data_IF_257252643073
#
_entry.id   IF_257252643073
#
_cell.length_a   1.000
_cell.length_b   1.000
_cell.length_c   1.000
_cell.angle_alpha   90.00
_cell.angle_beta   90.00
_cell.angle_gamma   90.00
#
_symmetry.space_group_name_H-M   'P 1'
#
loop_
_entity.id
_entity.type
_entity.pdbx_description
1 polymer ?
#
# COMPACT_ATOMS: atom_id res chain seq x y z
N UNK A 1 23.67 16.63 -0.15
CA UNK A 1 24.53 15.12 0.57
C UNK A 1 25.67 14.79 -0.11
N UNK A 2 26.82 14.87 1.33
CA UNK A 2 28.47 14.59 0.13
C UNK A 2 28.91 13.49 -0.36
N UNK A 3 29.82 13.31 -1.10
CA UNK A 3 30.58 12.73 -1.38
C UNK A 3 31.68 12.17 -0.29
N UNK A 4 31.50 12.48 0.49
CA UNK A 4 32.19 12.26 2.28
C UNK A 4 31.19 10.79 2.22
N UNK A 5 30.16 10.65 2.48
CA UNK A 5 29.61 9.76 3.43
C UNK A 5 29.88 7.99 2.58
N UNK A 6 30.13 8.09 0.97
CA UNK A 6 30.65 6.75 0.33
C UNK A 6 32.17 6.45 0.51
N UNK A 7 32.71 7.59 0.80
CA UNK A 7 34.37 7.06 1.56
C UNK A 7 34.58 6.87 2.33
N UNK A 8 33.32 6.85 3.42
CA UNK A 8 33.63 6.35 5.01
C UNK A 8 32.79 5.23 4.96
N UNK A 9 31.87 5.28 4.13
CA UNK A 9 31.19 3.24 4.18
C UNK A 9 32.13 2.18 3.79
N UNK A 10 33.55 2.43 3.14
CA UNK A 10 34.42 1.40 2.43
C UNK A 10 35.29 1.10 3.50
N UNK A 11 35.66 2.67 4.26
CA UNK A 11 36.42 2.17 5.85
C UNK A 11 35.96 1.37 6.81
N UNK A 12 34.27 1.18 7.37
CA UNK A 12 33.82 0.75 7.99
C UNK A 12 33.86 -1.16 7.89
N UNK A 13 34.53 -1.55 8.99
CA UNK A 13 34.97 -2.97 9.10
C UNK A 13 33.30 -3.68 9.36
N UNK A 14 32.86 -5.14 8.41
CA UNK A 14 31.86 -5.69 8.43
C UNK A 14 31.71 -6.60 9.46
N UNK A 15 31.25 -5.94 10.61
CA UNK A 15 30.49 -7.03 11.57
C UNK A 15 29.87 -8.13 11.39
N UNK A 16 29.73 -9.32 11.78
CA UNK A 16 28.72 -10.28 11.61
C UNK A 16 26.84 -9.47 11.78
N UNK A 17 26.18 -9.63 10.95
CA UNK A 17 24.53 -8.80 10.77
C UNK A 17 24.43 -9.50 12.31
N UNK A 18 23.90 -8.73 13.21
CA UNK A 18 22.51 -9.26 14.44
C UNK A 18 21.35 -9.51 13.42
N UNK A 19 20.73 -10.40 13.94
CA UNK A 19 19.04 -11.00 13.26
C UNK A 19 19.51 -11.18 11.97
N UNK A 20 17.89 -12.40 11.98
CA UNK A 20 17.23 -12.66 10.52
C UNK A 20 16.13 -11.71 9.76
N UNK A 21 16.19 -11.38 8.30
CA UNK A 21 15.27 -10.23 7.73
C UNK A 21 14.06 -11.79 7.86
N UNK A 22 14.03 -12.67 7.58
CA UNK A 22 12.96 -13.61 7.61
C UNK A 22 11.94 -13.55 8.77
N UNK A 23 13.06 -13.18 10.19
CA UNK A 23 12.25 -12.92 11.45
C UNK A 23 11.46 -11.64 11.34
N UNK A 24 12.24 -10.54 10.68
CA UNK A 24 11.56 -9.28 10.38
C UNK A 24 10.57 -9.03 9.42
N UNK A 25 10.43 -9.70 8.16
CA UNK A 25 9.60 -9.92 7.65
C UNK A 25 8.57 -10.92 7.73
N UNK A 26 8.65 -11.85 8.50
CA UNK A 26 7.05 -12.79 9.01
C UNK A 26 6.38 -12.07 10.38
N UNK A 27 7.23 -10.58 10.70
CA UNK A 27 6.37 -9.67 11.68
C UNK A 27 7.10 -10.39 13.37
N UNK A 28 8.46 -11.22 13.65
CA UNK A 28 8.47 -11.53 14.80
C UNK A 28 9.81 -10.61 15.27
N UNK A 29 8.97 -9.67 16.24
CA UNK A 29 9.84 -8.50 17.27
C UNK A 29 11.03 -9.09 17.61
N UNK A 30 12.44 -8.38 17.52
CA UNK A 30 13.26 -8.67 18.56
C UNK A 30 14.19 -7.08 18.30
N UNK A 31 14.32 -7.21 19.78
CA UNK A 31 15.30 -6.09 20.07
C UNK A 31 16.70 -6.04 19.61
N UNK A 32 17.18 -7.30 19.51
CA UNK A 32 18.23 -7.46 18.44
C UNK A 32 18.10 -6.79 17.49
N UNK A 33 17.36 -7.53 16.63
CA UNK A 33 16.99 -6.60 15.24
C UNK A 33 17.40 -5.56 14.53
N UNK A 34 17.92 -4.95 13.57
CA UNK A 34 18.09 -3.42 13.09
C UNK A 34 18.13 -3.65 12.17
N UNK A 35 17.69 -2.12 11.12
CA UNK A 35 17.63 -2.24 10.05
C UNK A 35 18.20 -0.78 9.93
N UNK A 36 18.95 -0.34 8.17
CA UNK A 36 19.21 0.79 8.11
C UNK A 36 18.62 1.52 6.87
N UNK A 37 17.93 2.97 7.80
CA UNK A 37 17.41 3.59 6.79
C UNK A 37 17.91 4.43 6.31
N UNK A 38 18.24 4.95 5.10
CA UNK A 38 19.04 6.11 4.61
C UNK A 38 17.97 6.82 3.78
N UNK A 39 16.55 6.63 3.33
CA UNK A 39 15.69 7.72 2.87
C UNK A 39 14.89 8.31 3.79
N UNK A 40 14.96 9.59 3.48
CA UNK A 40 14.57 11.12 4.28
C UNK A 40 13.58 11.25 4.83
N UNK A 41 12.86 10.26 3.62
CA UNK A 41 10.96 10.55 3.76
C UNK A 41 10.30 9.66 4.85
N UNK A 42 10.42 8.34 4.82
CA UNK A 42 9.97 7.41 5.88
C UNK A 42 10.83 7.69 7.25
N UNK A 43 12.11 8.54 7.45
CA UNK A 43 12.47 8.80 8.58
C UNK A 43 11.76 9.71 9.44
N UNK A 44 10.80 10.73 8.44
CA UNK A 44 9.59 10.80 9.37
C UNK A 44 8.92 10.30 9.69
N UNK A 45 8.75 8.97 9.61
CA UNK A 45 7.75 8.24 10.42
C UNK A 45 8.13 7.42 11.49
N UNK A 46 7.67 8.66 12.67
CA UNK A 46 7.98 7.97 14.39
C UNK A 46 7.39 6.91 14.27
N UNK A 47 6.75 6.14 13.94
CA UNK A 47 6.38 4.73 14.65
C UNK A 47 6.67 3.31 13.32
N UNK A 48 7.93 4.10 12.65
CA UNK A 48 8.56 3.38 12.03
C UNK A 48 9.21 1.65 12.62
N UNK A 49 9.93 2.29 13.48
CA UNK A 49 10.30 0.81 14.77
C UNK A 49 9.43 -0.04 15.50
N UNK A 50 8.18 0.07 14.94
CA UNK A 50 6.49 0.10 15.93
C UNK A 50 6.53 -0.59 14.74
N UNK A 51 6.32 -0.41 13.39
CA UNK A 51 5.90 -1.15 12.29
C UNK A 51 7.13 -2.41 12.03
N UNK A 52 8.11 -2.03 11.90
CA UNK A 52 9.00 -2.83 11.84
C UNK A 52 9.39 -3.65 12.67
N UNK A 53 8.81 -3.75 14.27
CA UNK A 53 8.73 -4.25 14.77
C UNK A 53 10.84 -4.60 15.35
N UNK A 54 11.53 -4.13 14.82
CA UNK A 54 12.76 -3.54 15.17
C UNK A 54 13.81 -2.56 15.22
N UNK A 55 14.90 -2.45 15.48
CA UNK A 55 15.27 -0.79 15.60
C UNK A 55 15.76 -0.40 14.04
N UNK A 56 15.03 1.20 14.07
CA UNK A 56 15.27 1.56 12.48
C UNK A 56 16.87 2.76 12.81
N UNK A 57 17.65 2.44 12.19
CA UNK A 57 18.53 3.59 12.62
C UNK A 57 18.99 3.95 11.30
N UNK A 58 19.57 5.24 11.45
CA UNK A 58 20.25 6.63 10.22
C UNK A 58 21.27 6.79 10.24
N UNK A 59 22.08 5.92 11.02
CA UNK A 59 23.54 6.99 11.30
C UNK A 59 24.57 6.08 10.87
N UNK A 60 26.00 5.67 9.85
CA UNK A 60 26.69 4.89 9.29
C UNK A 60 27.37 4.78 10.35
N UNK A 61 27.43 5.41 11.39
CA UNK A 61 28.60 5.19 12.98
C UNK A 61 27.36 3.81 13.37
N UNK A 62 26.46 3.89 13.33
CA UNK A 62 25.47 2.57 14.30
C UNK A 62 25.37 1.32 13.17
N UNK A 63 26.08 1.14 11.76
CA UNK A 63 25.91 0.95 10.58
C UNK A 63 26.28 -1.14 11.38
N UNK A 64 26.85 -1.05 12.41
CA UNK A 64 27.78 -2.39 13.15
C UNK A 64 26.48 -3.40 13.61
N UNK A 65 25.41 -2.96 13.09
CA UNK A 65 24.49 -3.49 13.99
C UNK A 65 23.33 -3.95 13.25
N UNK A 66 23.25 -3.41 11.65
CA UNK A 66 22.12 -3.42 10.88
C UNK A 66 22.47 -5.21 10.14
N UNK A 67 21.38 -5.36 9.93
CA UNK A 67 21.03 -6.38 9.07
C UNK A 67 20.15 -6.86 7.52
N UNK A 68 19.53 -5.38 7.47
CA UNK A 68 19.40 -5.05 6.23
C UNK A 68 18.68 -3.83 6.00
N UNK A 69 19.15 -3.13 4.42
CA UNK A 69 18.46 -1.21 4.68
C UNK A 69 17.50 -1.52 3.84
N UNK A 70 16.67 -0.51 4.01
CA UNK A 70 15.36 -0.18 3.65
C UNK A 70 15.91 0.59 2.40
N UNK A 71 15.09 0.22 1.11
CA UNK A 71 14.62 0.43 0.05
C UNK A 71 13.27 1.04 0.35
N UNK A 72 12.87 2.02 -0.72
CA UNK A 72 11.15 2.75 -0.34
C UNK A 72 11.22 3.47 -1.73
N UNK A 73 9.97 3.25 -2.24
CA UNK A 73 9.79 3.58 -3.70
C UNK A 73 10.69 3.68 -4.79
N UNK A 74 10.67 4.67 -5.84
CA UNK A 74 11.52 4.92 -6.95
C UNK A 74 12.37 5.64 -7.05
N UNK A 75 13.59 6.30 -7.85
CA UNK A 75 14.05 7.36 -7.99
C UNK A 75 15.41 7.51 -7.28
N UNK A 76 15.60 8.98 -7.09
CA UNK A 76 17.01 9.15 -6.65
C UNK A 76 17.40 8.40 -5.20
N UNK A 77 16.42 8.53 -4.51
CA UNK A 77 16.42 7.72 -3.08
C UNK A 77 16.67 6.40 -2.97
N UNK A 78 15.43 5.97 -3.70
CA UNK A 78 15.66 4.57 -3.75
C UNK A 78 17.08 3.83 -4.36
N UNK A 79 17.61 4.80 -5.44
CA UNK A 79 19.18 4.27 -5.64
C UNK A 79 20.09 4.32 -4.68
N UNK A 80 20.23 5.88 -4.21
CA UNK A 80 20.92 5.55 -3.15
C UNK A 80 21.11 4.44 -1.71
N UNK A 81 19.71 3.69 -1.46
CA UNK A 81 19.52 2.70 -0.80
C UNK A 81 20.07 1.58 -1.19
N UNK A 82 19.82 1.47 -2.41
CA UNK A 82 20.88 0.55 -3.43
C UNK A 82 22.04 0.44 -3.09
N UNK A 83 22.74 1.67 -3.88
CA UNK A 83 24.23 1.61 -3.18
C UNK A 83 24.55 1.19 -1.93
N UNK A 84 24.25 1.60 -1.12
CA UNK A 84 24.33 1.38 0.63
C UNK A 84 24.14 0.05 0.78
N UNK A 85 23.28 -0.64 0.28
CA UNK A 85 22.93 -1.62 0.45
C UNK A 85 24.23 -2.96 -0.42
N UNK A 86 24.42 -2.45 -1.66
CA UNK A 86 25.38 -3.36 -2.56
C UNK A 86 26.86 -2.86 -1.57
N UNK A 87 27.42 -1.11 -1.54
CA UNK A 87 28.34 -1.03 -1.01
C UNK A 87 28.81 -1.77 1.19
N UNK A 88 27.83 -1.88 1.59
CA UNK A 88 27.63 -2.74 3.12
C UNK A 88 27.34 -4.82 2.70
N UNK A 89 27.62 -4.54 1.45
CA UNK A 89 26.45 -6.58 1.56
C UNK A 89 25.44 -6.50 2.23
N UNK A 90 24.80 -5.98 2.65
CA UNK A 90 23.78 -5.77 3.17
C UNK A 90 22.06 -6.18 2.39
N UNK A 91 21.55 -6.99 2.97
CA UNK A 91 20.49 -7.54 1.92
C UNK A 91 19.23 -6.19 2.12
N UNK A 92 18.15 -6.41 1.10
CA UNK A 92 17.54 -5.54 0.76
C UNK A 92 16.22 -6.03 1.44
N UNK A 93 15.41 -4.78 1.95
CA UNK A 93 13.82 -4.49 2.47
C UNK A 93 13.04 -3.86 2.05
N UNK A 94 11.63 -4.02 0.71
CA UNK A 94 11.67 -3.02 0.04
C UNK A 94 10.42 -2.68 0.89
N UNK A 95 9.94 -1.32 1.24
CA UNK A 95 9.21 -0.78 2.00
C UNK A 95 8.28 -0.10 1.25
N UNK A 96 7.02 -0.10 1.76
CA UNK A 96 5.88 0.76 0.25
C UNK A 96 4.81 0.54 1.50
N UNK A 97 3.96 1.86 1.05
CA UNK A 97 2.29 2.39 2.06
C UNK A 97 2.14 0.69 1.86
N UNK A 98 1.34 0.85 2.81
CA UNK A 98 0.05 -0.38 3.15
C UNK A 98 -1.25 0.19 2.87
N UNK A 99 -2.66 -1.14 2.84
CA UNK A 99 -3.60 -1.15 2.26
C UNK A 99 -4.48 0.20 2.85
N UNK A 100 -4.18 0.49 4.14
CA UNK A 100 -4.92 1.89 4.49
C UNK A 100 -3.79 3.09 4.80
N UNK A 101 -4.42 4.09 4.55
CA UNK A 101 -3.76 5.49 4.57
C UNK A 101 -4.20 6.62 5.60
N UNK A 102 -3.79 7.51 6.05
CA UNK A 102 -4.59 8.50 6.20
C UNK A 102 -4.07 10.14 5.75
N UNK A 103 -4.69 11.29 5.05
CA UNK A 103 -4.03 11.83 5.03
C UNK A 103 -4.10 13.55 5.97
N UNK A 104 -3.80 13.02 7.06
CA UNK A 104 -4.13 14.31 8.55
C UNK A 104 -2.83 15.03 7.27
N UNK A 105 -3.40 16.64 7.61
CA UNK A 105 -2.15 17.51 7.32
C UNK A 105 -1.28 17.80 8.05
N UNK A 106 -0.62 17.43 9.05
CA UNK A 106 0.58 17.71 9.56
C UNK A 106 1.30 15.83 9.46
N UNK A 107 2.03 15.86 8.33
CA UNK A 107 3.22 14.61 8.69
C UNK A 107 2.22 13.09 8.84
N UNK A 108 2.31 12.89 7.25
CA UNK A 108 1.93 11.33 6.57
C UNK A 108 2.39 9.98 7.63
N UNK A 109 0.94 10.11 8.71
CA UNK A 109 1.12 8.98 9.36
C UNK A 109 0.31 7.71 8.35
N UNK A 110 0.77 6.43 8.06
CA UNK A 110 0.82 5.51 7.54
C UNK A 110 -0.13 4.64 8.91
N UNK A 111 -1.47 4.20 8.51
CA UNK A 111 -2.21 3.48 9.27
C UNK A 111 -1.41 1.66 9.12
N UNK A 112 -0.89 1.58 7.99
CA UNK A 112 -0.19 0.66 7.65
C UNK A 112 0.75 0.48 6.53
N UNK A 113 2.19 0.24 6.40
CA UNK A 113 3.03 -0.39 5.69
C UNK A 113 3.10 -1.69 5.53
N UNK A 114 3.46 -2.35 4.24
CA UNK A 114 4.32 -3.25 3.78
C UNK A 114 5.50 -3.72 3.93
N UNK A 115 6.09 -5.13 3.74
CA UNK A 115 7.66 -5.23 3.94
C UNK A 115 7.96 -6.29 3.02
N UNK A 116 8.62 -6.23 2.10
CA UNK A 116 8.83 -7.44 1.46
C UNK A 116 10.33 -7.49 0.89
N UNK A 117 10.82 -8.97 1.11
CA UNK A 117 12.50 -9.01 1.31
C UNK A 117 13.31 -8.91 -0.44
N UNK A 118 11.99 -9.51 -1.35
CA UNK A 118 12.55 -10.30 -2.93
C UNK A 118 11.77 -8.72 -3.13
N UNK A 119 11.36 -8.31 -3.52
CA UNK A 119 11.23 -6.95 -4.02
C UNK A 119 9.70 -6.21 -3.99
N UNK A 120 9.26 -4.82 -4.62
CA UNK A 120 7.99 -4.45 -4.39
C UNK A 120 7.04 -5.40 -4.81
N UNK A 121 6.25 -5.10 -3.53
CA UNK A 121 4.66 -6.13 -4.41
C UNK A 121 3.92 -5.92 -5.28
N UNK A 122 4.12 -4.67 -5.80
CA UNK A 122 3.35 -4.56 -7.30
C UNK A 122 4.52 -4.70 -8.19
N UNK A 123 5.60 -5.44 -8.45
CA UNK A 123 6.26 -6.25 -9.71
C UNK A 123 6.09 -7.79 -9.96
N UNK A 124 5.67 -7.48 -10.81
CA UNK A 124 5.37 -8.91 -11.57
C UNK A 124 6.60 -9.30 -12.39
N UNK A 125 7.82 -9.12 -12.45
CA UNK A 125 9.10 -8.81 -13.02
C UNK A 125 9.49 -10.62 -12.33
N UNK A 126 9.61 -10.28 -10.71
CA UNK A 126 9.81 -11.23 -9.96
C UNK A 126 9.04 -11.75 -9.00
N UNK A 127 9.39 -13.23 -8.94
CA UNK A 127 8.76 -13.51 -7.53
C UNK A 127 8.58 -12.86 -5.97
N UNK A 128 7.56 -11.54 -5.56
CA UNK A 128 7.65 -11.21 -4.42
C UNK A 128 7.34 -11.92 -3.26
N UNK A 129 7.20 -11.87 -1.52
CA UNK A 129 7.14 -12.03 -0.90
C UNK A 129 5.58 -12.18 -0.39
N UNK A 130 5.07 -11.18 -1.20
CA UNK A 130 3.52 -11.48 -0.87
C UNK A 130 2.84 -12.31 -1.77
N UNK A 131 3.46 -12.85 -2.71
CA UNK A 131 2.89 -13.51 -3.64
C UNK A 131 3.06 -15.39 -3.54
N UNK A 132 4.37 -15.47 -2.51
CA UNK A 132 4.75 -16.95 -1.57
C UNK A 132 3.37 -16.83 -0.40
N UNK A 133 3.39 -15.55 0.47
CA UNK A 133 1.64 -15.66 0.91
C UNK A 133 0.65 -15.89 0.29
N UNK A 134 0.28 -15.34 -0.73
CA UNK A 134 -1.22 -15.56 -1.45
C UNK A 134 -1.19 -16.95 -1.97
N UNK A 135 -0.31 -17.84 -1.91
CA UNK A 135 -0.07 -19.51 -3.15
C UNK A 135 -0.37 -20.12 -2.14
N UNK A 136 -0.66 -20.06 -0.33
CA UNK A 136 -0.48 -20.67 0.70
C UNK A 136 -2.26 -20.93 0.95
N UNK A 137 -2.95 -22.15 1.09
CA UNK A 137 -4.09 -22.34 1.35
C UNK A 137 -3.96 -22.23 2.80
N UNK A 138 -5.32 -21.85 3.15
CA UNK A 138 -5.72 -21.31 4.73
C UNK A 138 -6.47 -22.79 5.35
N UNK A 139 -6.70 -22.48 6.78
CA UNK A 139 -7.04 -23.17 7.41
C UNK A 139 -8.43 -22.52 7.37
N UNK A 140 -9.39 -23.14 8.30
CA UNK A 140 -11.17 -23.11 8.55
C UNK A 140 -11.16 -21.51 8.98
N UNK A 141 -9.95 -20.96 10.38
CA UNK A 141 -10.08 -20.06 10.91
C UNK A 141 -9.53 -18.87 10.03
N UNK A 142 -8.62 -18.90 9.66
CA UNK A 142 -8.04 -18.28 8.78
C UNK A 142 -8.51 -17.77 7.32
N UNK A 143 -9.87 -18.90 7.12
CA UNK A 143 -10.94 -18.66 5.41
C UNK A 143 -11.65 -17.49 6.60
N UNK A 144 -12.33 -17.44 7.86
CA UNK A 144 -13.37 -17.50 8.53
C UNK A 144 -13.20 -15.35 8.46
N UNK A 145 -11.64 -15.73 8.78
CA UNK A 145 -10.85 -14.24 9.45
C UNK A 145 -10.91 -13.16 7.99
N UNK A 146 -10.35 -14.05 7.21
CA UNK A 146 -10.24 -13.51 5.62
C UNK A 146 -12.38 -12.72 5.38
N UNK A 147 -13.08 -13.56 5.07
CA UNK A 147 -14.69 -12.87 5.03
C UNK A 147 -15.12 -12.12 5.76
N UNK A 148 -14.88 -12.48 7.26
CA UNK A 148 -14.56 -11.07 8.44
C UNK A 148 -15.04 -9.68 8.10
N UNK A 149 -12.86 -9.94 7.49
CA UNK A 149 -12.21 -8.53 6.93
C UNK A 149 -12.83 -8.56 6.25
N UNK A 150 -13.51 -9.02 4.99
CA UNK A 150 -14.27 -8.44 3.48
C UNK A 150 -15.76 -7.63 3.91
N UNK A 151 -16.22 -8.40 5.18
CA UNK A 151 -17.06 -7.44 5.48
C UNK A 151 -17.36 -6.49 6.68
N UNK A 152 -16.23 -6.52 6.95
CA UNK A 152 -15.94 -5.49 7.78
C UNK A 152 -15.58 -3.56 7.13
N UNK A 153 -14.66 -4.51 5.93
CA UNK A 153 -13.84 -3.52 4.61
C UNK A 153 -15.17 -3.33 4.55
N UNK A 154 -16.47 -3.38 3.94
CA UNK A 154 -17.34 -3.08 2.97
C UNK A 154 -18.27 -2.12 4.02
N UNK A 155 -18.34 -2.89 5.38
CA UNK A 155 -19.34 -1.87 6.07
C UNK A 155 -18.54 -0.75 6.80
N UNK A 156 -17.53 -0.65 6.86
CA UNK A 156 -16.45 0.40 7.10
C UNK A 156 -16.72 1.37 5.89
N UNK A 157 -16.89 0.94 4.81
CA UNK A 157 -16.52 1.64 3.29
C UNK A 157 -15.52 2.22 3.27
N UNK A 158 -14.37 1.01 3.75
CA UNK A 158 -13.19 1.08 3.72
C UNK A 158 -12.26 1.50 2.42
N UNK A 159 -11.43 1.81 2.57
CA UNK A 159 -10.00 2.33 0.96
C UNK A 159 -8.96 2.66 1.35
N UNK A 160 -7.83 2.67 0.40
CA UNK A 160 -6.80 2.91 0.91
C UNK A 160 -6.67 4.58 1.45
N UNK A 161 -7.32 5.83 0.75
CA UNK A 161 -7.92 6.78 1.07
C UNK A 161 -9.10 7.39 1.67
N UNK A 162 -9.28 6.79 3.10
CA UNK A 162 -10.30 7.17 3.12
C UNK A 162 -11.33 9.10 3.83
N UNK A 163 -10.70 9.45 3.28
CA UNK A 163 -10.72 11.40 3.63
C UNK A 163 -11.25 11.79 2.74
N UNK A 164 -10.90 11.44 1.41
CA UNK A 164 -12.15 11.83 0.40
C UNK A 164 -13.14 12.22 0.14
N UNK A 165 -13.33 13.60 -0.15
CA UNK A 165 -15.27 13.29 0.00
C UNK A 165 -15.75 12.64 -1.21
N UNK A 166 -17.00 12.58 -0.92
CA UNK A 166 -17.96 11.42 -2.22
C UNK A 166 -17.86 12.15 -3.74
N UNK A 167 -17.98 11.49 -4.47
CA UNK A 167 -18.37 12.09 -5.68
C UNK A 167 -19.46 13.00 -6.06
N UNK A 168 -19.23 14.47 -6.51
CA UNK A 168 -20.42 15.11 -6.67
C UNK A 168 -21.79 14.63 -7.45
N UNK A 169 -21.45 13.69 -8.26
CA UNK A 169 -22.45 13.15 -9.17
C UNK A 169 -22.23 11.88 -9.59
N UNK A 170 -22.94 11.07 -9.07
CA UNK A 170 -23.44 9.49 -9.25
C UNK A 170 -24.06 9.67 -11.10
N UNK A 171 -23.74 8.11 -11.76
CA UNK A 171 -24.04 8.14 -12.85
C UNK A 171 -25.81 7.39 -12.37
N UNK A 172 -26.78 7.92 -13.38
CA UNK A 172 -27.73 8.01 -13.15
C UNK A 172 -28.70 6.28 -13.92
N UNK A 173 -27.64 5.63 -14.40
CA UNK A 173 -27.86 4.59 -15.36
C UNK A 173 -27.04 3.26 -15.21
N UNK A 174 -26.35 2.04 -15.95
CA UNK A 174 -25.97 1.29 -15.48
C UNK A 174 -24.51 1.92 -16.04
N UNK A 175 -23.02 1.06 -15.50
CA UNK A 175 -21.98 2.05 -15.42
C UNK A 175 -20.30 1.17 -14.99
N UNK A 176 -20.04 1.33 -15.51
CA UNK A 176 -18.55 0.46 -15.42
C UNK A 176 -17.32 1.86 -15.36
N UNK A 177 -16.50 1.05 -14.42
CA UNK A 177 -15.44 2.10 -14.03
C UNK A 177 -14.19 2.38 -14.94
N UNK A 178 -13.50 3.06 -15.26
CA UNK A 178 -12.50 3.14 -15.56
C UNK A 178 -10.91 3.61 -14.69
N UNK A 179 -10.23 3.46 -14.66
CA UNK A 179 -9.15 3.76 -13.87
C UNK A 179 -7.96 4.91 -14.27
N UNK A 180 -8.10 6.14 -13.91
CA UNK A 180 -7.14 6.64 -14.49
C UNK A 180 -6.13 6.88 -13.24
N UNK A 181 -4.58 6.70 -13.99
CA UNK A 181 -3.25 6.35 -13.63
C UNK A 181 -2.28 7.47 -14.04
N UNK A 182 -1.72 7.94 -13.04
CA UNK A 182 -0.55 8.84 -13.46
C UNK A 182 0.65 8.35 -14.43
N UNK A 183 1.09 8.39 -15.56
CA UNK A 183 2.18 8.09 -16.44
C UNK A 183 3.51 7.66 -15.50
N UNK A 184 3.81 8.08 -14.78
CA UNK A 184 4.81 8.22 -14.08
C UNK A 184 4.95 6.95 -12.94
N UNK A 185 3.70 6.34 -13.04
CA UNK A 185 3.34 5.72 -11.77
C UNK A 185 4.46 4.12 -11.96
N UNK A 186 4.65 3.96 -10.81
CA UNK A 186 6.09 2.55 -10.98
C UNK A 186 5.74 1.62 -11.64
N UNK A 187 4.22 1.69 -10.64
CA UNK A 187 3.31 0.06 -10.66
C UNK A 187 3.34 0.12 -12.35
N UNK A 188 3.01 0.70 -13.42
CA UNK A 188 2.74 0.75 -14.10
C UNK A 188 3.98 -0.41 -14.93
N UNK A 189 5.00 -0.33 -15.03
CA UNK A 189 6.14 -0.33 -15.59
C UNK A 189 6.33 -1.91 -15.02
N UNK A 190 6.31 -2.20 -13.27
CA UNK A 190 6.90 -3.06 -12.83
C UNK A 190 5.63 -4.13 -12.76
N UNK A 191 4.19 -3.55 -13.52
CA UNK A 191 3.14 -4.40 -13.65
C UNK A 191 3.18 -4.88 -14.84
N UNK A 192 3.78 -4.79 -15.61
CA UNK A 192 3.91 -5.27 -17.57
C UNK A 192 2.87 -4.51 -18.15
N UNK A 193 2.38 -2.79 -17.79
CA UNK A 193 1.20 -2.79 -18.25
C UNK A 193 1.81 -1.95 -19.64
N UNK A 194 1.92 -2.27 -20.83
CA UNK A 194 1.66 -2.02 -21.56
C UNK A 194 0.77 -1.15 -22.35
N UNK A 195 -0.58 -1.17 -22.10
CA UNK A 195 -1.45 -0.38 -22.51
C UNK A 195 -2.23 0.14 -20.98
N UNK A 196 -1.88 1.44 -20.55
CA UNK A 196 -2.18 1.93 -19.76
C UNK A 196 -3.22 3.53 -19.83
N UNK A 197 -3.04 4.05 -20.83
CA UNK A 197 -3.66 5.19 -20.97
C UNK A 197 -5.27 5.03 -21.08
N UNK A 198 -5.44 5.99 -20.50
CA UNK A 198 -7.63 6.33 -20.10
C UNK A 198 -8.39 5.43 -21.29
N UNK A 199 -7.60 5.89 -22.42
CA UNK A 199 -8.55 5.92 -23.58
C UNK A 199 -8.61 4.51 -24.07
N UNK A 200 -7.53 3.42 -24.20
CA UNK A 200 -7.29 2.07 -23.91
C UNK A 200 -8.76 1.31 -23.23
N UNK A 201 -8.66 1.86 -22.13
CA UNK A 201 -9.19 1.55 -20.93
C UNK A 201 -10.92 1.98 -21.06
N UNK A 202 -11.65 2.96 -21.87
CA UNK A 202 -12.23 3.40 -22.51
C UNK A 202 -13.41 2.50 -23.30
N UNK A 203 -11.96 2.04 -24.28
CA UNK A 203 -12.64 1.46 -25.55
C UNK A 203 -12.66 -0.50 -24.95
N UNK A 204 -11.87 -0.56 -24.19
CA UNK A 204 -12.60 -1.95 -23.76
C UNK A 204 -13.44 -1.94 -22.50
N UNK A 205 -13.72 -0.93 -22.49
CA UNK A 205 -14.81 -0.96 -21.28
C UNK A 205 -16.43 -0.97 -22.25
N UNK A 206 -16.44 -0.14 -22.85
CA UNK A 206 -17.40 0.27 -24.22
C UNK A 206 -17.45 -0.93 -24.92
N UNK A 207 -16.54 -2.06 -25.57
CA UNK A 207 -16.38 -3.20 -25.91
C UNK A 207 -17.29 -4.30 -25.13
N UNK A 208 -17.27 -4.63 -23.68
CA UNK A 208 -17.19 -5.98 -22.90
C UNK A 208 -19.26 -5.02 -21.87
N UNK A 209 -19.11 -4.23 -22.16
CA UNK A 209 -20.22 -3.25 -21.52
C UNK A 209 -20.98 -2.12 -22.66
N UNK A 210 -21.54 -2.51 -24.18
CA UNK A 210 -21.95 -1.32 -24.44
C UNK A 210 -22.60 -0.72 -24.15
N UNK A 211 -23.83 -1.32 -23.15
CA UNK A 211 -25.30 -0.78 -22.56
C UNK A 211 -24.73 0.23 -21.43
N UNK A 212 -23.37 0.39 -20.93
CA UNK A 212 -23.36 0.99 -19.60
C UNK A 212 -22.47 2.21 -20.01
N UNK A 213 -22.67 3.36 -19.21
CA UNK A 213 -22.00 4.32 -18.83
C UNK A 213 -20.85 4.08 -18.62
N UNK A 214 -19.45 4.99 -19.39
CA UNK A 214 -18.15 4.70 -18.92
C UNK A 214 -17.89 5.79 -17.68
N UNK A 215 -17.39 5.74 -16.85
CA UNK A 215 -17.39 6.60 -15.90
C UNK A 215 -15.79 6.62 -15.01
N UNK A 216 -15.27 7.62 -15.26
CA UNK A 216 -13.41 7.59 -14.78
C UNK A 216 -13.59 8.04 -13.63
N UNK A 217 -12.68 6.84 -12.62
CA UNK A 217 -12.37 7.31 -11.37
C UNK A 217 -10.88 7.76 -11.15
N UNK A 218 -10.80 9.20 -10.42
CA UNK A 218 -9.44 9.72 -10.07
C UNK A 218 -9.00 9.62 -8.63
N UNK A 219 -8.06 9.97 -8.00
CA UNK A 219 -7.82 10.09 -6.83
C UNK A 219 -8.02 11.13 -6.32
N UNK A 220 -9.08 12.09 -6.72
CA UNK A 220 -10.05 13.23 -6.23
C UNK A 220 -11.16 12.67 -5.07
N UNK A 221 -11.83 11.56 -5.10
CA UNK A 221 -12.85 11.48 -4.60
C UNK A 221 -12.50 9.86 -3.96
N UNK A 222 -13.69 9.18 -2.71
CA UNK A 222 -14.22 8.37 -2.31
C UNK A 222 -14.45 7.34 -3.39
N UNK A 223 -13.90 6.48 -3.30
CA UNK A 223 -14.34 5.16 -4.58
C UNK A 223 -15.45 4.49 -4.10
N UNK A 224 -15.92 4.10 -2.70
CA UNK A 224 -16.61 3.57 -2.16
C UNK A 224 -17.93 3.58 -2.97
N UNK A 225 -18.59 4.92 -2.67
CA UNK A 225 -19.63 5.32 -3.93
C UNK A 225 -20.09 4.74 -5.19
N UNK A 226 -19.18 4.70 -5.59
CA UNK A 226 -19.09 4.57 -6.97
C UNK A 226 -18.86 2.72 -7.20
N UNK A 227 -17.96 2.03 -6.56
CA UNK A 227 -17.61 0.49 -6.53
C UNK A 227 -18.95 -0.09 -5.87
N UNK A 228 -19.96 0.29 -5.06
CA UNK A 228 -20.83 -0.62 -4.45
C UNK A 228 -21.80 -1.13 -5.33
N UNK A 229 -22.51 -0.16 -6.77
CA UNK A 229 -22.61 -0.35 -7.79
C UNK A 229 -22.22 -0.48 -9.26
N UNK A 230 -21.13 -0.45 -8.87
CA UNK A 230 -20.62 -0.84 -10.76
C UNK A 230 -20.48 -2.25 -11.17
N UNK A 231 -20.77 -2.43 -12.21
CA UNK A 231 -21.15 -3.76 -13.39
C UNK A 231 -19.46 -4.35 -13.54
N UNK A 232 -18.15 -3.51 -13.55
CA UNK A 232 -17.24 -3.75 -13.56
C UNK A 232 -16.18 -2.95 -12.91
N UNK A 233 -14.88 -2.54 -13.63
CA UNK A 233 -13.73 -1.62 -13.05
C UNK A 233 -12.65 -2.44 -13.85
N UNK A 234 -12.43 -1.34 -14.91
CA UNK A 234 -11.10 -1.55 -15.71
C UNK A 234 -10.20 -0.88 -15.55
N UNK A 235 -8.68 -1.72 -15.24
CA UNK A 235 -7.56 -1.05 -14.55
C UNK A 235 -6.30 -1.69 -15.15
N UNK A 236 -5.06 -0.72 -15.24
CA UNK A 236 -3.59 -1.31 -15.49
C UNK A 236 -3.57 -1.79 -14.30
N UNK A 237 -2.66 -1.11 -13.53
CA UNK A 237 -2.42 -2.02 -12.07
C UNK A 237 -2.80 -1.53 -10.82
N UNK A 238 -3.56 -0.29 -10.86
CA UNK A 238 -4.58 0.42 -9.58
C UNK A 238 -4.47 -0.58 -8.29
N UNK A 239 -4.23 0.13 -7.27
CA UNK A 239 -4.72 -0.57 -5.99
C UNK A 239 -6.08 -0.84 -6.23
N UNK A 240 -7.10 0.09 -6.64
CA UNK A 240 -8.45 0.23 -6.90
C UNK A 240 -9.19 -1.12 -7.26
N UNK A 241 -7.83 -1.82 -8.35
CA UNK A 241 -8.44 -3.23 -8.81
C UNK A 241 -8.50 -4.67 -7.53
N UNK A 242 -7.74 -4.15 -6.46
CA UNK A 242 -7.89 -5.21 -5.55
C UNK A 242 -9.38 -4.62 -4.44
N UNK A 243 -9.58 -3.50 -4.56
CA UNK A 243 -10.60 -2.84 -3.74
C UNK A 243 -11.81 -3.22 -4.73
N UNK A 244 -12.16 -2.87 -5.23
CA UNK A 244 -12.92 -3.33 -6.50
C UNK A 244 -13.53 -4.77 -6.13
N UNK A 245 -12.51 -6.05 -6.30
CA UNK A 245 -12.60 -7.60 -5.85
C UNK A 245 -12.62 -8.01 -4.23
N UNK A 246 -12.73 -6.94 -3.13
CA UNK A 246 -13.69 -6.81 -1.85
C UNK A 246 -14.46 -6.38 -1.92
N UNK A 247 -15.16 -5.57 -3.03
CA UNK A 247 -16.50 -5.32 -3.33
C UNK A 247 -17.74 -6.54 -4.42
N UNK A 248 -16.76 -7.12 -4.55
CA UNK A 248 -17.66 -8.51 -5.69
C UNK A 248 -17.41 -7.46 -6.94
N UNK A 249 -16.92 -6.59 -7.16
CA UNK A 249 -16.88 -6.29 -8.77
C UNK A 249 -16.24 -6.91 -9.58
N UNK A 250 -16.66 -7.17 -10.58
CA UNK A 250 -16.04 -7.91 -11.89
C UNK A 250 -14.47 -6.94 -12.06
N UNK A 251 -13.08 -7.49 -12.32
CA UNK A 251 -11.95 -6.51 -12.66
C UNK A 251 -11.09 -7.21 -13.96
N UNK A 252 -11.16 -6.02 -14.71
CA UNK A 252 -10.33 -6.35 -15.72
C UNK A 252 -9.12 -5.76 -15.83
N UNK A 253 -7.58 -6.22 -15.91
CA UNK A 253 -6.78 -5.68 -15.58
C UNK A 253 -6.05 -5.63 -17.35
N UNK A 254 -5.61 -4.95 -17.24
CA UNK A 254 -4.47 -4.31 -18.83
C UNK A 254 -3.03 -4.88 -18.16
N UNK A 255 -2.34 -4.75 -17.04
CA UNK A 255 -1.70 -4.86 -16.60
C UNK A 255 -1.51 -6.13 -15.51
N UNK A 256 -0.27 -6.70 -15.14
CA UNK A 256 0.01 -7.43 -13.72
C UNK A 256 -0.06 -7.17 -12.25
N UNK A 257 -0.81 -6.82 -11.66
CA UNK A 257 -0.92 -6.23 -10.57
C UNK A 257 -0.94 -7.44 -9.32
N UNK A 258 -0.58 -7.17 -8.30
CA UNK A 258 -0.27 -8.18 -6.98
C UNK A 258 -1.47 -9.23 -7.29
N UNK A 259 -2.40 -8.73 -7.81
CA UNK A 259 -3.87 -9.13 -7.39
C UNK A 259 -4.73 -10.28 -8.75
N UNK A 260 -4.04 -9.70 -9.95
CA UNK A 260 -4.14 -10.36 -11.34
C UNK A 260 -3.52 -11.75 -11.21
N UNK A 261 -4.25 -12.79 -12.48
CA UNK A 261 -3.27 -13.24 -12.64
C UNK A 261 -3.37 -14.82 -12.01
N UNK A 262 -4.65 -14.71 -10.82
CA UNK A 262 -4.48 -15.61 -9.66
C UNK A 262 -6.08 -16.15 -10.08
N UNK A 263 -6.68 -15.89 -11.04
CA UNK A 263 -8.17 -16.34 -11.59
C UNK A 263 -9.08 -15.69 -10.66
N UNK A 264 -8.77 -14.74 -10.67
CA UNK A 264 -9.77 -13.37 -9.29
C UNK A 264 -9.96 -12.56 -10.18
N UNK A 265 -9.42 -12.52 -11.66
CA UNK A 265 -9.33 -11.20 -12.96
C UNK A 265 -9.91 -11.58 -14.25
N UNK A 266 -10.17 -10.38 -15.05
CA UNK A 266 -9.85 -10.92 -16.40
C UNK A 266 -8.79 -9.94 -17.14
N UNK A 267 -7.60 -10.82 -16.90
CA UNK A 267 -6.38 -10.62 -17.36
C UNK A 267 -6.54 -10.55 -18.51
N UNK A 268 -5.76 -9.93 -19.09
CA UNK A 268 -5.34 -9.41 -21.00
C UNK A 268 -4.13 -9.67 -21.09
N UNK A 269 -3.06 -9.87 -20.27
CA UNK A 269 -1.48 -10.16 -20.33
C UNK A 269 -1.58 -11.56 -19.70
N UNK A 270 -0.60 -12.54 -20.36
CA UNK A 270 -0.36 -13.36 -19.62
C UNK A 270 -0.16 -13.74 -17.87
N UNK A 271 -0.49 -14.35 -16.85
CA UNK A 271 -0.08 -14.47 -16.30
C UNK A 271 1.15 -14.86 -15.99
N UNK A 272 2.15 -14.80 -14.69
CA UNK A 272 3.14 -15.61 -14.71
C UNK A 272 2.81 -16.79 -13.97
N UNK A 273 3.93 -17.63 -14.46
CA UNK A 273 3.47 -19.40 -14.60
C UNK A 273 3.31 -19.90 -12.60
N UNK A 274 3.92 -18.67 -12.45
CA UNK A 274 4.14 -19.38 -10.59
C UNK A 274 2.90 -18.50 -9.98
N UNK A 275 1.73 -17.86 -10.59
CA UNK A 275 0.94 -17.43 -9.92
C UNK A 275 -0.86 -18.39 -11.06
N UNK A 276 -1.36 -19.16 -9.58
CA UNK A 276 -1.87 -20.27 -9.48
C UNK A 276 -3.65 -20.02 -9.88
N UNK A 277 -4.62 -19.93 -9.69
CA UNK A 277 -6.23 -19.71 -9.28
C UNK A 277 -5.92 -19.91 -7.43
N UNK A 278 -6.48 -19.23 -7.21
CA UNK A 278 -7.02 -19.01 -5.53
C UNK A 278 -8.04 -18.27 -5.34
N UNK A 279 -8.33 -18.42 -3.82
CA UNK A 279 -9.61 -17.48 -3.52
C UNK A 279 -9.04 -15.88 -3.36
N UNK A 280 -10.59 -15.65 -2.95
CA UNK A 280 -10.15 -14.07 -2.62
C UNK A 280 -9.89 -14.09 -0.98
N UNK A 281 -10.41 -15.05 -0.18
CA UNK A 281 -10.00 -14.89 0.99
C UNK A 281 -8.58 -15.56 1.00
N UNK A 282 -7.60 -16.03 0.28
CA UNK A 282 -6.05 -16.19 0.12
C UNK A 282 -5.41 -14.76 0.24
N UNK A 283 -6.21 -14.41 -1.23
CA UNK A 283 -5.43 -12.62 -1.77
C UNK A 283 -5.86 -12.30 -0.12
N UNK A 284 -6.78 -11.91 0.36
CA UNK A 284 -6.97 -10.91 1.51
C UNK A 284 -6.60 -10.94 2.65
N UNK A 285 -6.24 -12.28 2.97
CA UNK A 285 -5.48 -13.16 4.08
C UNK A 285 -4.22 -12.62 3.57
N UNK A 286 -3.40 -12.89 2.67
CA UNK A 286 -2.48 -12.61 2.21
C UNK A 286 -1.91 -11.01 2.51
N UNK A 287 -2.51 -10.44 2.12
CA UNK A 287 -2.41 -8.79 1.97
C UNK A 287 -3.07 -8.04 3.15
N UNK A 288 -3.81 -8.60 3.69
CA UNK A 288 -4.08 -7.33 4.57
C UNK A 288 -4.03 -7.98 6.23
N UNK A 289 -3.57 -9.58 6.58
CA UNK A 289 -3.02 -10.36 7.55
C UNK A 289 -2.26 -10.29 7.59
N UNK A 290 -1.47 -11.13 6.81
CA UNK A 290 0.45 -11.20 6.87
C UNK A 290 1.05 -10.16 6.64
N UNK A 291 0.63 -9.73 5.36
CA UNK A 291 2.02 -9.30 4.53
C UNK A 291 1.98 -7.53 5.09
N UNK A 292 1.07 -7.10 5.62
CA UNK A 292 0.27 -5.52 5.92
C UNK A 292 0.52 -5.86 7.56
N UNK A 293 1.06 -4.20 7.86
CA UNK A 293 1.31 -3.78 8.90
C UNK A 293 0.67 -2.94 9.35
N UNK A 294 0.00 -2.84 10.78
CA UNK A 294 -1.02 -2.03 11.16
C UNK A 294 -0.27 -1.05 12.58
N UNK A 295 -0.59 -0.14 12.82
CA UNK A 295 -0.24 0.83 13.95
C UNK A 295 -1.45 1.58 14.58
N UNK A 296 -2.04 1.40 15.71
CA UNK A 296 -3.18 2.23 16.04
C UNK A 296 -2.44 3.60 15.90
N UNK A 297 -3.31 4.63 15.65
CA UNK A 297 -3.36 5.82 15.06
C UNK A 297 -2.71 6.92 16.38
N UNK A 298 -3.96 6.46 18.02
CA UNK A 298 -3.36 6.87 18.65
C UNK A 298 -2.39 6.45 20.06
N UNK A 299 -2.39 4.80 20.28
CA UNK A 299 -1.20 4.76 21.24
C UNK A 299 -0.04 4.26 20.61
N UNK A 300 -0.32 4.65 19.05
CA UNK A 300 1.16 3.88 18.31
C UNK A 300 1.83 2.45 18.44
N UNK A 301 0.87 1.97 19.09
CA UNK A 301 1.18 0.30 19.19
C UNK A 301 0.94 -0.42 18.29
N UNK A 302 1.20 -1.55 17.85
CA UNK A 302 0.63 -2.60 17.45
C UNK A 302 -0.52 -3.29 17.33
N UNK A 303 -1.14 -3.28 15.99
CA UNK A 303 -2.28 -3.66 16.10
C UNK A 303 -3.24 -4.34 14.62
N UNK A 304 -4.26 -4.59 14.66
CA UNK A 304 -4.93 -5.84 13.21
C UNK A 304 -5.35 -5.16 12.83
N UNK A 305 -5.58 -5.57 11.30
CA UNK A 305 -6.47 -4.37 10.38
C UNK A 305 -7.72 -3.96 10.78
N UNK A 306 -8.42 -5.36 11.44
CA UNK A 306 -9.93 -5.39 12.59
C UNK A 306 -9.79 -3.75 13.36
N UNK A 307 -8.89 -3.65 14.17
CA UNK A 307 -8.95 -2.29 14.93
C UNK A 307 -9.14 -1.44 14.23
N UNK A 308 -8.05 -1.11 12.88
CA UNK A 308 -8.12 0.27 12.01
C UNK A 308 -9.30 0.47 11.52
N UNK A 309 -10.23 -0.98 10.68
CA UNK A 309 -11.48 -1.00 9.84
C UNK A 309 -12.51 0.01 11.02
N UNK A 310 -12.62 -0.74 12.14
CA UNK A 310 -13.28 -0.07 13.23
C UNK A 310 -13.40 1.52 13.52
N UNK A 311 -12.02 1.92 12.97
CA UNK A 311 -12.19 3.38 13.47
C UNK A 311 -12.26 4.18 12.31
N UNK A 312 -12.49 3.64 11.45
CA UNK A 312 -12.42 4.46 9.72
C UNK A 312 -13.50 5.18 9.43
N UNK A 313 -14.52 4.97 9.92
CA UNK A 313 -16.17 5.68 9.72
C UNK A 313 -15.88 6.90 10.59
N UNK A 314 -15.27 6.89 11.80
CA UNK A 314 -15.34 8.30 12.82
C UNK A 314 -14.45 8.99 12.43
N UNK A 315 -12.87 8.64 11.85
CA UNK A 315 -12.05 9.14 11.40
C UNK A 315 -12.59 9.78 10.00
N UNK A 316 -12.94 9.34 8.73
CA UNK A 316 -13.92 9.79 7.97
C UNK A 316 -14.80 11.05 8.17
N UNK A 317 -15.51 10.57 9.00
CA UNK A 317 -16.43 11.93 9.47
C UNK A 317 -15.85 13.03 10.19
N UNK A 318 -14.74 12.79 11.47
CA UNK A 318 -14.33 14.19 11.66
C UNK A 318 -13.29 14.81 10.24
N UNK A 319 -13.23 13.96 9.76
CA UNK A 319 -11.98 14.37 8.41
C UNK A 319 -13.06 15.52 7.62
N UNK A 320 -14.39 15.35 7.23
CA UNK A 320 -15.17 15.09 6.25
C UNK A 320 -15.84 16.61 7.06
N UNK A 321 -15.96 16.69 8.54
CA UNK A 321 -16.64 17.88 8.98
C UNK A 321 -15.49 19.38 9.09
N UNK A 322 -13.86 19.03 8.55
CA UNK A 322 -12.59 20.26 8.61
C UNK A 322 -12.74 19.87 6.67
N UNK A 323 -13.29 19.31 6.11
CA UNK A 323 -13.20 19.90 4.44
C UNK A 323 -14.28 20.94 4.17
N UNK A 324 -13.43 22.10 3.54
CA UNK A 324 -13.80 23.09 2.93
C UNK A 324 -14.19 22.83 1.69
N UNK A 325 -15.66 22.71 1.44
CA UNK A 325 -16.19 22.01 0.22
C UNK A 325 -16.39 23.42 -0.87
N UNK A 326 -16.07 24.33 -0.13
CA UNK A 326 -15.78 25.50 -1.34
C UNK A 326 -14.85 26.48 -2.00
N UNK A 327 -13.72 26.19 -1.10
CA UNK A 327 -12.20 26.02 -1.71
C UNK A 327 -11.92 24.79 -2.14
N UNK A 328 -12.01 23.65 -2.02
CA UNK A 328 -11.54 22.58 -2.56
C UNK A 328 -10.46 21.57 -1.93
N UNK A 329 -10.22 22.47 -0.36
CA UNK A 329 -8.89 22.50 0.59
C UNK A 329 -9.54 22.15 1.98
N UNK A 330 -8.79 21.46 2.80
CA UNK A 330 -8.80 21.42 4.46
C UNK A 330 -8.73 22.59 5.14
N UNK A 331 -9.90 22.93 5.93
CA UNK A 331 -9.82 24.14 6.74
C UNK A 331 -9.06 23.79 7.59
N UNK A 332 -7.48 25.16 7.77
CA UNK A 332 -6.94 24.61 8.61
C UNK A 332 -7.37 25.30 10.24
N UNK A 333 -7.19 24.15 11.01
CA UNK A 333 -7.18 25.07 12.33
C UNK A 333 -6.70 25.95 12.52
N UNK A 334 -7.64 27.04 12.93
CA UNK A 334 -7.22 28.34 12.93
C UNK A 334 -6.46 28.74 14.63
N UNK A 335 -5.18 29.51 14.26
CA UNK A 335 -3.81 29.25 15.29
C UNK A 335 -4.51 29.57 16.52
N UNK A 336 -5.38 30.62 16.92
CA UNK A 336 -6.16 30.54 17.82
C UNK A 336 -6.41 29.30 18.61
N UNK A 337 -7.34 28.49 18.16
CA UNK A 337 -7.40 27.11 19.17
C UNK A 337 -5.86 26.29 19.22
N UNK A 338 -5.28 25.98 18.21
CA UNK A 338 -3.73 26.10 18.81
C UNK A 338 -3.31 25.90 20.26
N UNK A 339 -3.37 27.52 20.85
CA UNK A 339 -3.62 27.37 22.15
C UNK A 339 -3.89 27.35 23.29
N UNK A 340 -5.71 26.65 22.79
CA UNK A 340 -6.51 26.15 24.02
C UNK A 340 -6.22 24.70 23.58
N UNK A 341 -5.97 23.67 22.99
CA UNK A 341 -5.96 22.60 22.77
C UNK A 341 -4.65 21.68 23.16
N UNK A 342 -3.82 22.43 23.96
CA UNK A 342 -3.10 22.07 24.93
C UNK A 342 -1.10 21.80 24.11
N UNK A 343 -0.30 22.89 24.40
CA UNK A 343 0.83 22.05 25.46
C UNK A 343 0.55 20.85 26.39
N UNK A 344 0.32 19.61 26.51
CA UNK A 344 0.38 18.81 27.57
C UNK A 344 1.67 17.55 27.38
#
# INVERSE_FOLDING_TARGET
MDSNFYRYIFMLRKPEPVGHISDIVNGNTSKQHCVLCVATDISEIKTLDTFLGCKVTHSPLMLNNACAVIINGHGRKARKAMSASTALELPKLYLEQGPLYTHTHKKHKPLSLVLDDRDFHYSAKRQTHLENLIAKELDEDQQQRAQGIIEQWRKARASKYNQRPEPEKMPSGRYVLIVEQAPDDPTLAEGLAESHELQHLQKLAEREYPDCEVVTITDQHHPVALLENARALFTATSYLGFEALLWGVPVYATGMPFYAGWGLTQDFIPAPSRRQPVSLEQLVYAKLVTYSRYVHPETEERCEVEDILQLLPESRREALQKYDHNQGEWQKTPKFIRWLVGKK
#
